data_IF_534417473714
#
_entry.id   IF_534417473714
#
_cell.length_a   1.000
_cell.length_b   1.000
_cell.length_c   1.000
_cell.angle_alpha   90.00
_cell.angle_beta   90.00
_cell.angle_gamma   90.00
#
_symmetry.space_group_name_H-M   'P 1'
#
loop_
_entity.id
_entity.type
_entity.pdbx_description
1 polymer ?
#
# COMPACT_ATOMS: atom_id res chain seq x y z
N UNK A 1 -18.08 -14.17 -8.25
CA UNK A 1 -16.91 -14.91 -8.06
C UNK A 1 -16.27 -15.07 -7.10
N UNK A 2 -15.26 -16.45 -6.59
CA UNK A 2 -14.75 -16.42 -5.21
C UNK A 2 -12.93 -15.44 -5.27
N UNK A 3 -13.63 -14.73 -4.61
CA UNK A 3 -12.26 -13.94 -4.51
C UNK A 3 -11.13 -14.75 -4.10
N UNK A 4 -9.99 -14.80 -5.09
CA UNK A 4 -8.38 -15.34 -4.63
C UNK A 4 -8.27 -14.93 -3.32
N UNK A 5 -7.32 -16.51 -2.99
CA UNK A 5 -6.75 -16.43 -1.72
C UNK A 5 -5.54 -16.83 -1.96
N UNK A 6 -4.71 -15.67 -1.39
CA UNK A 6 -3.48 -15.22 -1.44
C UNK A 6 -2.27 -16.27 -0.64
N UNK A 7 -1.39 -16.98 -1.09
CA UNK A 7 -0.56 -17.88 0.03
C UNK A 7 0.81 -17.60 -0.07
N UNK A 8 1.40 -17.64 1.14
CA UNK A 8 2.77 -17.13 1.13
C UNK A 8 3.45 -18.64 0.77
N UNK A 9 4.55 -18.31 0.13
CA UNK A 9 4.89 -19.88 -0.40
C UNK A 9 6.31 -20.02 -0.76
N UNK A 10 7.53 -19.33 0.35
CA UNK A 10 8.57 -18.90 0.85
C UNK A 10 8.66 -18.87 2.12
N UNK A 11 9.62 -19.20 2.96
CA UNK A 11 10.36 -19.36 3.82
C UNK A 11 10.98 -17.64 4.71
N UNK A 12 10.80 -17.40 5.82
CA UNK A 12 10.62 -16.50 6.53
C UNK A 12 12.35 -16.19 6.56
N UNK A 13 12.91 -15.06 6.31
CA UNK A 13 14.12 -14.87 5.59
C UNK A 13 14.48 -13.67 4.66
N UNK A 14 13.14 -14.55 3.36
CA UNK A 14 13.68 -14.27 1.75
C UNK A 14 13.29 -12.63 1.16
N UNK A 15 12.68 -12.04 2.01
CA UNK A 15 12.51 -10.32 1.85
C UNK A 15 13.76 -9.67 2.08
N UNK A 16 14.10 -10.08 3.32
CA UNK A 16 15.70 -9.88 3.58
C UNK A 16 16.66 -10.12 3.09
N UNK A 17 16.76 -10.88 2.39
CA UNK A 17 17.55 -11.83 1.37
C UNK A 17 17.76 -11.08 0.28
N UNK A 18 16.50 -10.38 -0.14
CA UNK A 18 16.49 -9.66 -1.34
C UNK A 18 16.79 -8.44 -1.30
N UNK A 19 16.66 -7.35 0.33
CA UNK A 19 17.20 -6.08 0.34
C UNK A 19 18.61 -6.39 0.34
N UNK A 20 19.31 -7.35 1.12
CA UNK A 20 20.46 -7.68 0.91
C UNK A 20 21.41 -7.53 -0.45
N UNK A 21 20.47 -8.77 -1.42
CA UNK A 21 21.16 -7.92 -2.51
C UNK A 21 20.38 -6.65 -3.57
N UNK A 22 19.70 -6.47 -3.65
CA UNK A 22 19.65 -5.33 -4.12
C UNK A 22 20.29 -4.29 -3.26
N UNK A 23 20.80 -4.18 -2.21
CA UNK A 23 21.32 -3.10 -1.43
C UNK A 23 22.98 -3.23 -2.13
N UNK A 24 23.45 -4.72 -1.67
CA UNK A 24 24.80 -4.78 -2.51
C UNK A 24 24.93 -4.38 -4.06
N UNK A 25 24.13 -4.82 -4.70
CA UNK A 25 24.11 -5.15 -6.60
C UNK A 25 23.17 -3.70 -6.82
N UNK A 26 23.23 -2.51 -6.60
CA UNK A 26 22.02 -1.27 -7.44
C UNK A 26 21.62 -1.69 -9.03
N UNK A 27 20.53 -2.25 -8.95
CA UNK A 27 19.93 -2.22 -10.37
C UNK A 27 19.33 -1.21 -11.16
N UNK A 28 19.28 -0.85 -12.15
CA UNK A 28 18.94 0.31 -13.10
C UNK A 28 16.83 0.61 -11.96
N UNK A 29 16.31 1.43 -12.46
CA UNK A 29 14.85 1.57 -12.00
C UNK A 29 14.36 0.59 -13.07
N UNK A 30 13.02 -0.18 -12.44
CA UNK A 30 11.91 -1.31 -13.12
C UNK A 30 10.76 -0.60 -12.87
N UNK A 31 10.58 -0.24 -13.72
CA UNK A 31 8.88 0.35 -14.30
C UNK A 31 8.10 -0.44 -12.93
N UNK A 32 7.19 0.57 -12.13
CA UNK A 32 6.24 0.10 -11.47
C UNK A 32 4.81 0.05 -12.14
N UNK A 33 4.07 -1.34 -12.70
CA UNK A 33 2.64 -1.11 -13.53
C UNK A 33 1.60 -0.25 -12.84
N UNK A 34 0.97 0.09 -13.50
CA UNK A 34 -0.01 1.28 -13.00
C UNK A 34 -1.00 0.36 -12.81
N UNK A 35 -2.06 1.03 -12.04
CA UNK A 35 -3.62 0.48 -12.18
C UNK A 35 -4.00 0.90 -13.06
N UNK A 36 -5.22 -0.46 -13.25
CA UNK A 36 -6.38 0.05 -14.77
C UNK A 36 -6.74 1.57 -14.58
N UNK A 37 -7.02 2.01 -15.91
CA UNK A 37 -7.61 3.28 -16.08
C UNK A 37 -9.03 3.36 -15.54
N UNK A 38 -9.88 2.57 -16.11
CA UNK A 38 -11.35 2.61 -15.92
C UNK A 38 -11.26 2.40 -14.34
N UNK A 39 -12.72 2.63 -13.49
CA UNK A 39 -13.75 2.32 -12.59
C UNK A 39 -13.31 1.10 -12.33
N UNK A 40 -14.23 0.49 -13.09
CA UNK A 40 -14.39 -0.87 -13.58
C UNK A 40 -14.01 -2.24 -13.57
N UNK A 41 -12.78 -2.05 -14.87
CA UNK A 41 -11.63 -2.63 -14.58
C UNK A 41 -10.63 -2.62 -13.18
N UNK A 42 -10.70 -1.47 -12.58
CA UNK A 42 -9.73 -1.29 -11.16
C UNK A 42 -10.65 -2.05 -9.88
N UNK A 43 -12.37 -1.97 -10.14
CA UNK A 43 -12.96 -2.39 -9.29
C UNK A 43 -12.76 -4.03 -9.25
N UNK A 44 -12.47 -4.79 -10.65
CA UNK A 44 -12.58 -6.18 -10.73
C UNK A 44 -11.27 -7.01 -10.38
N UNK A 45 -10.22 -5.94 -9.86
CA UNK A 45 -8.87 -6.35 -9.50
C UNK A 45 -8.38 -6.09 -8.06
N UNK A 46 -7.40 -7.21 -7.53
CA UNK A 46 -7.76 -7.81 -6.37
C UNK A 46 -7.15 -6.76 -5.58
N UNK A 47 -6.37 -5.44 -6.18
CA UNK A 47 -5.99 -4.28 -5.20
C UNK A 47 -6.23 -2.95 -5.71
N UNK A 48 -7.35 -3.11 -6.34
CA UNK A 48 -8.25 -1.76 -6.44
C UNK A 48 -9.65 -1.86 -6.11
N UNK A 49 -9.87 -2.97 -5.64
CA UNK A 49 -11.05 -2.94 -5.38
C UNK A 49 -11.17 -3.62 -3.46
N UNK A 50 -11.51 -4.51 -3.09
CA UNK A 50 -11.44 -5.03 -1.49
C UNK A 50 -9.98 -5.22 -1.28
N UNK A 51 -8.96 -5.15 -1.71
CA UNK A 51 -7.58 -4.97 -1.58
C UNK A 51 -7.25 -7.00 -1.45
N UNK A 52 -6.31 -7.55 -1.22
CA UNK A 52 -5.68 -8.91 -1.01
C UNK A 52 -6.62 -9.67 0.03
N UNK A 53 -7.22 -10.53 -0.16
CA UNK A 53 -7.47 -11.57 0.92
C UNK A 53 -6.20 -12.59 0.77
N UNK A 54 -5.46 -13.44 1.84
CA UNK A 54 -4.32 -13.75 2.13
C UNK A 54 -4.86 -15.29 2.89
N UNK A 55 -4.37 -16.28 2.84
CA UNK A 55 -4.40 -17.30 3.84
C UNK A 55 -4.24 -16.89 5.18
N UNK A 56 -3.53 -15.99 5.74
CA UNK A 56 -2.89 -15.48 6.98
C UNK A 56 -2.14 -14.74 6.83
N UNK A 57 -1.95 -13.31 7.91
CA UNK A 57 -1.40 -12.58 8.19
C UNK A 57 -1.17 -12.37 9.63
N UNK A 58 0.35 -12.41 9.52
CA UNK A 58 1.60 -11.96 10.75
C UNK A 58 2.11 -11.37 11.21
N UNK A 59 2.98 -11.01 12.45
CA UNK A 59 3.99 -9.92 11.84
C UNK A 59 5.12 -10.50 10.83
N UNK A 60 5.57 -11.94 10.68
CA UNK A 60 6.25 -12.28 9.65
C UNK A 60 5.98 -11.82 8.25
N UNK A 61 4.63 -12.09 7.87
CA UNK A 61 3.91 -11.94 6.75
C UNK A 61 4.26 -10.11 6.40
N UNK A 62 3.84 -9.41 7.69
CA UNK A 62 4.22 -7.70 7.35
C UNK A 62 5.61 -7.77 7.39
N UNK A 63 6.88 -8.28 8.19
CA UNK A 63 8.17 -8.52 8.16
C UNK A 63 8.80 -8.41 6.31
N UNK A 64 8.30 -10.05 6.21
CA UNK A 64 8.30 -10.17 4.38
C UNK A 64 7.82 -9.18 3.62
N UNK A 65 6.87 -8.90 3.21
CA UNK A 65 5.99 -7.64 2.81
C UNK A 65 6.78 -6.34 2.77
N UNK A 66 7.12 -6.00 3.79
CA UNK A 66 7.88 -4.95 4.08
C UNK A 66 9.49 -5.06 3.67
N UNK A 67 10.00 -5.95 3.62
CA UNK A 67 11.12 -6.48 2.80
C UNK A 67 11.28 -5.87 1.49
N UNK A 68 10.10 -6.93 1.03
CA UNK A 68 10.17 -7.14 -0.31
C UNK A 68 9.68 -5.96 -1.25
N UNK A 69 9.04 -4.81 -0.57
CA UNK A 69 8.51 -3.72 -1.24
C UNK A 69 9.67 -2.73 -0.35
N UNK A 70 10.58 -2.85 0.36
CA UNK A 70 11.75 -1.87 0.59
C UNK A 70 12.92 -2.53 -0.93
N UNK A 71 13.33 -3.66 -1.10
CA UNK A 71 13.72 -4.13 -2.06
C UNK A 71 13.33 -3.64 -3.15
N UNK A 72 12.22 -3.38 -3.47
CA UNK A 72 11.85 -3.45 -4.93
C UNK A 72 11.54 -1.62 -4.89
N UNK A 73 12.03 -1.05 -3.93
CA UNK A 73 11.77 0.41 -4.11
C UNK A 73 13.15 0.97 -4.40
N UNK A 74 13.99 0.29 -3.68
CA UNK A 74 15.67 -0.02 -3.52
C UNK A 74 16.26 1.22 -4.80
N UNK A 75 15.80 0.78 -6.14
CA UNK A 75 16.07 1.41 -7.38
C UNK A 75 15.63 2.51 -7.90
N UNK A 76 14.57 3.02 -7.18
CA UNK A 76 13.95 4.60 -7.04
C UNK A 76 14.16 5.33 -6.05
N UNK A 77 14.52 5.30 -5.26
CA UNK A 77 15.59 5.68 -4.68
C UNK A 77 17.00 6.09 -4.54
N UNK A 78 17.58 5.45 -5.26
CA UNK A 78 19.08 5.37 -5.58
C UNK A 78 19.55 6.43 -6.45
N UNK A 79 18.59 5.11 -8.21
CA UNK A 79 18.81 5.77 -9.64
C UNK A 79 17.73 7.50 -9.70
N UNK A 80 16.98 7.11 -9.09
CA UNK A 80 15.59 8.64 -9.76
C UNK A 80 15.76 9.36 -8.70
N UNK A 81 16.52 9.61 -7.16
CA UNK A 81 16.18 10.25 -6.50
C UNK A 81 14.38 10.20 -5.56
N UNK A 82 14.18 9.49 -6.07
CA UNK A 82 12.47 9.32 -5.63
C UNK A 82 12.14 8.32 -3.85
N UNK A 83 12.79 8.51 -3.03
CA UNK A 83 12.65 8.01 -2.06
C UNK A 83 10.95 7.84 -1.60
N UNK A 84 11.15 6.62 -1.12
CA UNK A 84 9.14 6.07 -0.68
C UNK A 84 9.28 5.86 1.30
N UNK A 85 8.25 5.50 1.75
CA UNK A 85 7.73 5.60 3.56
C UNK A 85 7.18 4.63 2.96
N UNK A 86 7.71 3.28 3.51
CA UNK A 86 6.48 2.31 3.88
C UNK A 86 6.22 2.20 5.15
N UNK A 87 4.87 1.78 5.33
CA UNK A 87 4.37 1.04 6.52
C UNK A 87 3.56 0.25 6.40
N UNK A 88 3.53 -0.79 7.61
CA UNK A 88 2.09 -1.70 7.57
C UNK A 88 2.07 -2.16 8.95
N UNK A 89 0.42 -1.49 9.22
CA UNK A 89 0.25 -1.53 10.52
C UNK A 89 -0.85 -2.43 10.60
N UNK A 90 -1.85 -2.97 11.93
CA UNK A 90 -2.72 -3.80 12.20
C UNK A 90 -4.02 -2.76 12.09
N UNK A 91 -4.74 -3.17 11.53
CA UNK A 91 -6.18 -2.28 11.07
C UNK A 91 -6.98 -1.93 12.67
N UNK A 92 -6.64 -2.41 13.60
CA UNK A 92 -7.34 -1.77 14.72
C UNK A 92 -7.11 -0.60 15.10
N UNK A 93 -8.00 0.71 15.13
CA UNK A 93 -7.86 1.79 16.09
C UNK A 93 -6.70 1.76 17.02
N UNK A 94 -5.80 2.84 16.50
CA UNK A 94 -4.12 2.64 16.80
C UNK A 94 -3.49 0.87 17.63
N UNK A 95 -3.71 0.69 16.71
CA UNK A 95 -3.12 -0.45 16.65
C UNK A 95 -1.42 -0.51 15.91
N UNK A 96 -0.64 -1.45 16.58
CA UNK A 96 0.75 -1.28 16.50
C UNK A 96 1.21 -1.68 14.72
N UNK A 97 2.32 -0.69 14.30
CA UNK A 97 2.76 -0.95 13.32
C UNK A 97 4.15 -2.25 13.20
N UNK A 98 3.71 -3.10 12.05
CA UNK A 98 4.60 -4.26 12.51
C UNK A 98 5.71 -4.00 11.38
N UNK A 99 5.74 -2.60 9.85
CA UNK A 99 6.75 -2.94 9.74
C UNK A 99 6.68 -1.04 9.32
N UNK A 100 7.71 -0.58 9.39
CA UNK A 100 8.14 0.75 8.45
C UNK A 100 9.36 0.93 8.72
N UNK A 101 9.52 1.83 6.94
CA UNK A 101 11.08 1.92 7.08
C UNK A 101 11.15 2.91 5.74
N UNK A 102 12.48 3.45 5.40
CA UNK A 102 12.51 4.63 4.42
C UNK A 102 13.19 4.11 3.59
N UNK A 103 13.32 4.38 1.80
CA UNK A 103 13.87 3.13 0.85
C UNK A 103 15.26 4.32 0.63
N UNK A 104 15.24 5.75 1.28
CA UNK A 104 16.63 6.64 0.61
C UNK A 104 15.81 7.88 1.57
N UNK A 105 17.04 8.67 1.22
CA UNK A 105 17.13 9.86 2.01
C UNK A 105 16.16 10.85 1.39
N UNK A 106 15.98 12.21 1.87
CA UNK A 106 15.26 13.43 2.00
C UNK A 106 13.83 13.23 1.98
N UNK A 107 13.41 12.33 2.70
CA UNK A 107 11.80 11.69 3.03
C UNK A 107 11.61 13.02 4.02
N UNK A 108 10.72 13.75 4.16
CA UNK A 108 9.95 15.12 5.10
C UNK A 108 9.22 14.39 6.11
N UNK A 109 8.88 14.69 7.28
CA UNK A 109 8.13 13.98 8.17
C UNK A 109 6.58 14.33 8.12
N UNK A 110 6.09 15.41 6.96
CA UNK A 110 4.86 14.96 6.30
C UNK A 110 4.30 14.00 5.57
N UNK A 111 5.48 12.97 5.00
CA UNK A 111 5.12 11.53 4.59
C UNK A 111 4.47 10.43 6.16
N UNK A 112 4.74 10.72 7.22
CA UNK A 112 3.72 10.04 8.59
C UNK A 112 2.44 10.45 8.61
N UNK A 113 2.16 12.04 7.80
CA UNK A 113 0.82 12.70 7.48
C UNK A 113 -0.03 11.52 6.53
N UNK A 114 0.75 11.49 5.43
CA UNK A 114 0.16 10.69 4.01
C UNK A 114 -0.02 9.15 4.84
N UNK A 115 0.73 8.57 5.42
CA UNK A 115 0.74 7.37 5.80
C UNK A 115 -0.90 7.32 6.67
N UNK A 116 -0.69 7.78 7.81
CA UNK A 116 -1.94 7.95 8.74
C UNK A 116 -2.85 8.29 7.83
N UNK A 117 -2.75 9.57 7.07
CA UNK A 117 -4.48 9.86 5.79
C UNK A 117 -4.80 9.01 5.57
N UNK A 118 -4.18 8.32 4.49
CA UNK A 118 -4.33 7.14 3.68
C UNK A 118 -5.28 5.68 4.34
N UNK A 119 -4.23 5.36 5.69
CA UNK A 119 -4.62 4.28 6.75
C UNK A 119 -5.93 4.63 7.27
N UNK A 120 -6.31 5.69 7.34
CA UNK A 120 -7.81 6.12 7.51
C UNK A 120 -8.74 5.98 6.83
N UNK A 121 -8.27 6.27 5.75
CA UNK A 121 -9.31 6.48 4.30
C UNK A 121 -9.56 4.78 4.19
N UNK A 122 -8.30 3.62 4.09
CA UNK A 122 -8.68 2.74 3.81
C UNK A 122 -9.40 1.70 5.13
N UNK A 123 -9.12 1.83 6.82
CA UNK A 123 -10.00 1.77 7.22
C UNK A 123 -11.83 1.99 7.07
N UNK A 124 -12.05 3.41 6.97
CA UNK A 124 -12.89 3.77 6.63
C UNK A 124 -13.99 3.57 5.71
N UNK A 125 -14.06 3.24 4.78
CA UNK A 125 -14.09 3.06 3.06
C UNK A 125 -14.29 1.66 2.89
N UNK A 126 -13.24 1.15 3.54
CA UNK A 126 -12.93 -0.38 3.53
C UNK A 126 -12.40 -1.08 2.25
N UNK A 127 -11.90 -0.02 1.17
CA UNK A 127 -11.44 -0.22 0.05
C UNK A 127 -9.79 0.73 0.02
N UNK A 128 -9.25 0.42 -0.78
CA UNK A 128 -7.93 1.08 -1.45
C UNK A 128 -8.04 2.76 -1.28
N UNK A 129 -7.00 3.48 -0.83
CA UNK A 129 -6.95 5.04 -0.71
C UNK A 129 -7.35 5.24 -2.27
N UNK A 130 -6.49 4.51 -3.26
CA UNK A 130 -6.69 4.66 -4.64
C UNK A 130 -8.48 5.02 -5.40
N UNK A 131 -9.05 3.74 -5.08
CA UNK A 131 -10.11 3.32 -5.16
C UNK A 131 -11.30 5.01 -4.65
N UNK A 132 -10.65 5.11 -2.99
CA UNK A 132 -11.94 6.55 -2.51
C UNK A 132 -11.36 7.39 -3.86
N UNK A 133 -10.01 7.79 -4.32
CA UNK A 133 -9.71 8.67 -5.23
C UNK A 133 -10.55 8.77 -6.37
N UNK A 134 -10.19 7.24 -6.71
CA UNK A 134 -10.82 6.95 -8.24
C UNK A 134 -12.68 7.66 -8.34
N UNK A 135 -13.03 7.26 -7.35
CA UNK A 135 -14.58 7.56 -7.39
C UNK A 135 -15.00 8.93 -7.07
N UNK A 136 -13.89 9.88 -6.63
CA UNK A 136 -13.77 11.63 -6.02
C UNK A 136 -13.28 12.11 -7.12
N UNK A 137 -13.53 12.21 -8.75
CA UNK A 137 -12.53 12.94 -9.13
C UNK A 137 -11.33 12.86 -9.51
N UNK A 138 -10.91 11.38 -9.54
CA UNK A 138 -9.38 11.47 -9.14
C UNK A 138 -8.19 12.22 -7.95
N UNK A 139 -8.73 12.00 -7.07
CA UNK A 139 -8.47 12.45 -6.05
C UNK A 139 -8.67 13.41 -5.43
N UNK A 140 -9.47 14.30 -5.84
CA UNK A 140 -10.02 15.82 -5.48
C UNK A 140 -11.02 15.34 -4.17
N UNK A 141 -10.19 16.27 -3.20
CA UNK A 141 -10.82 16.19 -1.85
C UNK A 141 -11.41 17.02 -1.26
N UNK A 142 -11.65 18.17 -2.47
CA UNK A 142 -12.65 18.92 -1.56
C UNK A 142 -14.61 18.09 -2.71
N UNK A 143 -14.37 17.39 -3.32
CA UNK A 143 -15.64 16.85 -4.23
C UNK A 143 -15.74 15.58 -2.90
N UNK A 144 -15.02 15.20 -2.35
CA UNK A 144 -14.56 14.38 -1.74
C UNK A 144 -14.86 14.34 -0.46
N UNK A 145 -14.97 15.32 0.23
CA UNK A 145 -15.59 16.25 1.94
C UNK A 145 -16.59 16.50 1.53
N UNK A 146 -17.27 17.07 0.38
CA UNK A 146 -18.66 17.25 0.32
C UNK A 146 -19.96 16.10 -0.07
N UNK A 147 -19.23 14.88 -0.76
CA UNK A 147 -19.79 13.86 -0.71
C UNK A 147 -19.65 12.79 0.32
N UNK A 148 -19.04 13.31 1.37
CA UNK A 148 -19.19 12.22 2.43
C UNK A 148 -19.25 13.13 3.41
N UNK A 149 -19.91 14.18 3.51
CA UNK A 149 -20.50 15.31 3.96
C UNK A 149 -19.30 15.29 5.59
N UNK A 150 -18.03 15.62 5.18
CA UNK A 150 -16.99 15.88 6.12
C UNK A 150 -16.59 17.31 6.54
N UNK A 151 -16.60 17.83 7.72
CA UNK A 151 -16.22 18.90 8.03
C UNK A 151 -14.91 19.37 6.82
N UNK A 152 -14.61 20.78 7.60
CA UNK A 152 -12.73 21.31 7.23
C UNK A 152 -12.14 20.08 7.96
N UNK A 153 -12.65 20.22 9.52
CA UNK A 153 -11.06 19.22 10.19
C UNK A 153 -11.38 18.38 10.02
N UNK A 154 -12.66 17.43 9.90
CA UNK A 154 -12.72 16.27 9.33
C UNK A 154 -12.12 15.74 8.07
N UNK A 155 -12.69 16.44 6.67
CA UNK A 155 -11.83 15.92 5.89
C UNK A 155 -10.20 15.83 5.78
N UNK A 156 -9.38 16.83 6.83
CA UNK A 156 -8.20 16.54 6.92
C UNK A 156 -7.03 15.47 7.61
N UNK A 157 -8.58 14.30 7.92
CA UNK A 157 -8.27 13.49 8.44
C UNK A 157 -7.90 12.25 7.52
N UNK A 158 -7.91 12.59 6.19
CA UNK A 158 -8.08 11.54 5.28
C UNK A 158 -7.50 11.60 3.88
N UNK A 159 -6.41 10.86 3.77
CA UNK A 159 -5.84 11.04 2.01
C UNK A 159 -6.73 10.18 1.17
N UNK A 160 -7.04 10.38 0.04
CA UNK A 160 -7.65 9.64 -0.99
C UNK A 160 -6.59 9.73 -2.55
N UNK A 161 -5.76 9.50 -2.33
CA UNK A 161 -4.68 9.51 -2.93
C UNK A 161 -4.19 7.74 -2.92
N UNK A 162 -3.70 7.64 -4.08
CA UNK A 162 -3.04 5.94 -3.86
C UNK A 162 -1.64 5.63 -3.02
N UNK A 163 -2.08 4.39 -2.46
CA UNK A 163 -0.51 4.07 -1.71
C UNK A 163 -1.11 3.53 -0.34
N UNK A 164 -2.25 3.57 -0.26
CA UNK A 164 -2.85 2.75 0.80
C UNK A 164 -3.86 1.79 0.11
N UNK A 165 -3.33 -0.01 1.00
CA UNK A 165 -4.39 -1.35 0.54
C UNK A 165 -4.44 -1.80 1.52
N UNK A 166 -5.69 -1.93 1.56
CA UNK A 166 -6.21 -3.14 3.20
C UNK A 166 -5.43 -4.95 2.58
N UNK A 167 -5.59 -5.36 3.53
CA UNK A 167 -5.45 -6.48 3.92
C UNK A 167 -6.20 -7.04 4.29
N UNK A 168 -7.00 -8.26 3.78
CA UNK A 168 -7.75 -9.21 4.35
C UNK A 168 -7.49 -10.92 4.55
N UNK A 169 -7.63 -11.33 5.42
CA UNK A 169 -7.60 -12.62 5.75
C UNK A 169 -8.82 -13.95 5.36
N UNK A 170 -8.96 -14.57 4.84
CA UNK A 170 -9.71 -16.04 4.38
C UNK A 170 -10.50 -15.96 5.46
N UNK A 171 -11.52 -16.11 6.09
CA UNK A 171 -12.51 -16.45 7.61
C UNK A 171 -12.60 -15.15 8.26
N UNK A 172 -11.32 -13.86 8.19
CA UNK A 172 -12.15 -12.36 8.59
C UNK A 172 -13.34 -11.72 7.57
N UNK A 173 -14.37 -11.04 8.68
CA UNK A 173 -14.88 -10.11 7.88
C UNK A 173 -14.32 -8.89 7.42
N UNK A 174 -13.50 -8.45 8.47
CA UNK A 174 -12.64 -7.62 8.11
C UNK A 174 -11.62 -7.04 7.46
N UNK A 175 -10.60 -6.15 7.16
CA UNK A 175 -9.90 -5.60 7.28
C UNK A 175 -8.97 -5.88 8.23
N UNK A 176 -7.66 -7.07 7.88
CA UNK A 176 -6.94 -7.37 9.50
C UNK A 176 -5.46 -6.56 9.53
N UNK A 177 -5.21 -5.47 8.14
CA UNK A 177 -3.67 -4.64 8.29
C UNK A 177 -3.88 -4.27 7.22
N UNK A 178 -3.36 -2.57 7.50
CA UNK A 178 -3.06 -1.92 6.16
C UNK A 178 -1.74 -1.88 6.01
N UNK A 179 -1.30 -1.90 4.57
CA UNK A 179 -0.50 -1.62 3.75
C UNK A 179 -0.11 -0.36 2.89
N UNK A 180 0.78 0.87 3.51
CA UNK A 180 1.21 1.84 3.19
C UNK A 180 2.55 2.36 2.38
N UNK A 181 2.59 2.41 1.10
CA UNK A 181 3.50 3.47 0.60
C UNK A 181 3.23 4.88 0.02
N UNK A 182 4.32 5.45 0.02
CA UNK A 182 4.08 7.21 0.29
C UNK A 182 5.42 7.52 -0.38
N UNK A 183 5.89 8.34 -0.96
CA UNK A 183 6.69 8.86 -1.96
C UNK A 183 6.73 9.54 -3.37
N UNK A 184 6.17 7.91 -3.94
CA UNK A 184 6.28 8.33 -5.76
C UNK A 184 4.77 9.26 -6.20
N UNK A 185 4.60 8.50 -7.42
CA UNK A 185 3.17 9.39 -8.06
C UNK A 185 2.41 8.04 -7.64
N UNK A 186 1.02 8.87 -7.49
CA UNK A 186 -0.12 7.98 -6.52
C UNK A 186 -0.08 6.62 -7.04
N UNK A 187 -0.12 6.20 -8.57
CA UNK A 187 -0.67 5.29 -9.34
C UNK A 187 0.40 4.30 -9.01
N UNK A 188 2.14 4.22 -9.07
CA UNK A 188 3.36 3.63 -8.49
C UNK A 188 3.49 3.46 -6.83
N UNK A 189 2.85 4.35 -6.04
CA UNK A 189 2.53 4.14 -4.79
C UNK A 189 1.47 2.95 -4.54
N UNK A 190 0.69 3.01 -5.50
CA UNK A 190 -0.97 2.12 -5.55
C UNK A 190 0.00 0.56 -6.33
N UNK A 191 0.53 0.80 -7.33
CA UNK A 191 0.99 -0.45 -7.95
C UNK A 191 2.38 -1.21 -7.49
N UNK A 192 2.96 -0.77 -6.90
CA UNK A 192 4.20 -1.54 -6.38
C UNK A 192 3.35 -2.64 -5.43
N UNK A 193 2.45 -2.30 -4.55
CA UNK A 193 2.10 -3.12 -3.63
C UNK A 193 1.36 -4.40 -3.97
N UNK A 194 0.68 -4.01 -5.29
CA UNK A 194 0.02 -5.20 -6.27
C UNK A 194 1.17 -5.95 -6.33
N UNK A 195 1.85 -5.37 -7.14
CA UNK A 195 3.59 -5.83 -7.90
C UNK A 195 4.11 -6.92 -6.77
N UNK A 196 4.19 -6.18 -5.84
CA UNK A 196 4.76 -7.23 -5.26
C UNK A 196 4.57 -8.58 -4.06
N UNK A 197 3.07 -8.30 -4.01
CA UNK A 197 2.11 -9.26 -3.36
C UNK A 197 2.18 -10.59 -4.64
N UNK A 198 1.42 -9.91 -5.75
CA UNK A 198 1.12 -10.94 -7.29
C UNK A 198 2.84 -11.77 -7.43
N UNK A 199 4.07 -11.20 -7.29
CA UNK A 199 5.26 -12.18 -7.42
C UNK A 199 5.60 -12.77 -6.25
N UNK A 200 5.12 -12.87 -5.53
CA UNK A 200 5.45 -13.22 -4.01
C UNK A 200 4.29 -14.56 -3.32
N UNK A 201 3.04 -13.88 -3.06
CA UNK A 201 2.18 -15.01 -2.88
C UNK A 201 1.14 -15.69 -3.73
N UNK A 202 1.28 -16.68 -4.10
CA UNK A 202 0.77 -17.42 -4.96
C UNK A 202 -1.24 -18.05 -4.37
#
# INVERSE_FOLDING_TARGET
>A
MSQKVWKRNFAAGHGLEKVLAATKNPAPEVAIPYPPATLDELASTDFGGKGFTLAAFTAEDAWELGHLLHARLLDHAASAGRPALINIALAAAGGPTLYQSVTGSGLLPDHEAWVRRKRAAVLRWGTSSYMVGRKHGNGDEALFAAKNGLGPEGAGEYAIHGGGVPIRVQGAEGIVAIVVVSGLKQEEDHGVIADVIRANWA
#
